data_IF_545309682052
#
_entry.id   IF_545309682052
#
_cell.length_a   1.000
_cell.length_b   1.000
_cell.length_c   1.000
_cell.angle_alpha   90.00
_cell.angle_beta   90.00
_cell.angle_gamma   90.00
#
_symmetry.space_group_name_H-M   'P 1'
#
loop_
_entity.id
_entity.type
_entity.pdbx_description
1 polymer ?
#
# COMPACT_ATOMS: atom_id res chain seq x y z
N UNK A 1 7.11 -5.85 17.72
CA UNK A 1 6.54 -5.47 16.37
C UNK A 1 6.03 -6.50 15.74
N UNK A 2 5.49 -6.29 14.40
CA UNK A 2 5.02 -7.58 13.64
C UNK A 2 4.98 -6.91 12.66
N UNK A 3 5.28 -7.47 11.26
CA UNK A 3 4.78 -6.90 10.44
C UNK A 3 5.95 -7.43 9.66
N UNK A 4 7.56 -7.69 9.70
CA UNK A 4 8.54 -7.81 8.99
C UNK A 4 8.71 -8.79 8.04
N UNK A 5 9.10 -7.64 6.61
CA UNK A 5 9.09 -8.05 5.25
C UNK A 5 10.04 -8.40 4.73
N UNK A 6 10.86 -10.29 4.30
CA UNK A 6 11.99 -10.38 3.96
C UNK A 6 11.98 -10.81 2.38
N UNK A 7 12.12 -10.07 1.70
CA UNK A 7 12.49 -10.43 0.30
C UNK A 7 14.08 -10.39 -0.68
N UNK A 8 14.46 -12.62 -0.54
CA UNK A 8 16.04 -12.72 -0.92
C UNK A 8 15.49 -13.23 -2.48
N UNK A 9 16.05 -12.80 -3.26
CA UNK A 9 16.59 -13.75 -4.70
C UNK A 9 15.52 -13.63 -5.75
N UNK A 10 14.29 -12.58 -4.87
CA UNK A 10 12.85 -12.59 -5.98
C UNK A 10 13.07 -12.34 -7.13
N UNK A 11 12.51 -13.03 -8.50
CA UNK A 11 12.18 -12.88 -10.32
C UNK A 11 10.83 -13.48 -10.29
N UNK A 12 10.62 -12.35 -11.14
CA UNK A 12 9.10 -12.42 -11.85
C UNK A 12 9.20 -12.45 -13.41
N UNK A 13 8.78 -13.51 -13.79
CA UNK A 13 8.75 -13.39 -15.49
C UNK A 13 7.25 -13.36 -15.75
N UNK A 14 6.65 -12.63 -17.03
CA UNK A 14 5.47 -12.71 -17.73
C UNK A 14 5.60 -13.20 -19.07
N UNK A 15 4.55 -13.57 -19.63
CA UNK A 15 4.78 -14.36 -21.21
C UNK A 15 3.70 -13.48 -21.62
N UNK A 16 4.05 -12.94 -22.84
CA UNK A 16 2.97 -11.88 -24.07
C UNK A 16 2.20 -12.81 -24.75
N UNK A 17 1.66 -12.00 -24.76
CA UNK A 17 0.54 -12.95 -26.21
C UNK A 17 0.88 -13.67 -27.15
N UNK A 18 2.66 -13.33 -27.55
CA UNK A 18 3.32 -13.65 -28.89
C UNK A 18 4.11 -14.86 -28.00
N UNK A 19 3.96 -15.04 -27.16
CA UNK A 19 4.82 -16.39 -26.28
C UNK A 19 6.30 -15.82 -26.10
N UNK A 20 7.09 -14.52 -25.97
CA UNK A 20 7.74 -14.20 -25.33
C UNK A 20 7.95 -13.97 -23.76
N UNK A 21 9.15 -14.56 -23.43
CA UNK A 21 9.07 -14.07 -21.54
C UNK A 21 9.67 -12.86 -21.32
N UNK A 22 9.14 -12.02 -20.92
CA UNK A 22 9.21 -10.91 -20.23
C UNK A 22 9.53 -11.05 -18.79
N UNK A 23 10.75 -10.83 -18.36
CA UNK A 23 11.26 -10.24 -17.48
C UNK A 23 10.90 -9.00 -16.72
N UNK A 24 9.95 -8.72 -15.68
CA UNK A 24 9.98 -7.75 -14.41
C UNK A 24 10.20 -7.46 -13.54
N UNK A 25 10.76 -8.77 -13.11
CA UNK A 25 11.85 -7.94 -11.66
C UNK A 25 13.17 -9.50 -11.75
N UNK A 26 14.27 -8.87 -11.24
CA UNK A 26 15.41 -9.93 -11.80
C UNK A 26 16.35 -9.88 -10.07
N UNK A 27 16.27 -11.03 -9.54
CA UNK A 27 16.84 -10.90 -8.38
C UNK A 27 16.53 -9.60 -7.20
N UNK A 28 15.50 -9.47 -7.01
CA UNK A 28 15.29 -8.32 -5.94
C UNK A 28 15.59 -9.20 -4.70
N UNK A 29 16.08 -8.20 -3.64
CA UNK A 29 16.14 -8.72 -2.18
C UNK A 29 15.96 -7.28 -1.41
N UNK A 30 15.49 -7.48 -0.43
CA UNK A 30 15.41 -6.30 0.39
C UNK A 30 14.66 -6.59 1.79
N UNK A 31 14.65 -6.36 2.55
CA UNK A 31 14.39 -6.52 4.07
C UNK A 31 13.71 -5.33 4.49
N UNK A 32 12.37 -5.54 4.88
CA UNK A 32 11.59 -4.04 5.58
C UNK A 32 11.42 -4.37 7.21
N UNK A 33 11.88 -3.45 7.94
CA UNK A 33 11.48 -3.88 9.36
C UNK A 33 10.12 -3.66 9.70
N UNK A 34 9.60 -4.55 10.87
CA UNK A 34 8.12 -3.80 11.37
C UNK A 34 8.55 -2.87 11.89
N UNK A 35 6.49 -2.30 11.26
CA UNK A 35 6.44 -0.83 11.75
C UNK A 35 6.81 0.14 10.80
N UNK A 36 7.70 -0.28 10.17
CA UNK A 36 8.86 1.22 9.02
C UNK A 36 7.37 1.38 8.12
N UNK A 37 7.77 2.60 7.47
CA UNK A 37 7.00 2.94 6.56
C UNK A 37 8.31 3.09 5.06
N UNK A 38 7.98 2.20 3.77
CA UNK A 38 9.00 2.20 3.10
C UNK A 38 8.12 2.64 1.73
N UNK A 39 8.80 3.58 0.66
CA UNK A 39 8.16 4.00 -0.38
C UNK A 39 9.52 2.73 -1.66
N UNK A 40 8.93 2.74 -2.18
CA UNK A 40 9.16 2.14 -4.02
C UNK A 40 9.42 3.13 -4.70
N UNK A 41 10.52 3.84 -5.33
CA UNK A 41 10.33 4.65 -6.43
C UNK A 41 11.18 3.78 -7.66
N UNK A 42 11.03 4.46 -8.86
CA UNK A 42 11.27 4.33 -10.18
C UNK A 42 10.41 4.37 -11.16
N UNK A 43 10.86 4.16 -12.37
CA UNK A 43 10.35 4.33 -14.20
C UNK A 43 8.96 3.78 -13.82
N UNK A 44 8.10 4.41 -14.61
CA UNK A 44 7.10 3.48 -14.99
C UNK A 44 7.26 1.97 -15.72
N UNK A 45 6.43 1.00 -15.30
CA UNK A 45 6.68 -0.22 -16.02
C UNK A 45 7.85 -1.09 -15.30
N UNK A 46 8.77 -0.83 -14.15
CA UNK A 46 10.12 -0.82 -13.96
C UNK A 46 9.81 -2.06 -12.82
N UNK A 47 8.36 -2.47 -12.75
CA UNK A 47 8.01 -3.31 -11.70
C UNK A 47 7.59 -3.43 -10.18
N UNK A 48 7.49 -2.09 -9.84
CA UNK A 48 6.94 -1.71 -8.42
C UNK A 48 5.90 -2.23 -8.14
N UNK A 49 4.48 -1.96 -8.91
CA UNK A 49 3.67 -2.56 -8.84
C UNK A 49 3.61 -4.50 -8.75
N UNK A 50 4.17 -4.60 -9.94
CA UNK A 50 4.55 -6.14 -9.30
C UNK A 50 5.22 -6.93 -8.47
N UNK A 51 6.55 -6.16 -7.41
CA UNK A 51 6.58 -6.52 -6.22
C UNK A 51 5.94 -6.19 -4.83
N UNK A 52 4.97 -5.06 -5.27
CA UNK A 52 3.60 -5.46 -3.98
C UNK A 52 2.51 -6.50 -4.53
N UNK A 53 2.19 -6.62 -5.73
CA UNK A 53 1.29 -7.92 -6.09
C UNK A 53 2.17 -9.37 -5.24
N UNK A 54 3.63 -9.26 -5.15
CA UNK A 54 4.00 -10.74 -4.95
C UNK A 54 4.09 -10.58 -2.89
N UNK A 55 4.23 -9.58 -2.84
CA UNK A 55 4.26 -9.51 -0.98
C UNK A 55 2.94 -9.50 -0.87
N UNK A 56 2.20 -8.97 -1.52
CA UNK A 56 0.31 -9.38 -0.91
C UNK A 56 0.21 -10.76 -1.10
N UNK A 57 0.81 -11.61 -2.20
CA UNK A 57 0.58 -12.66 -2.58
C UNK A 57 -0.41 -13.10 -3.81
N UNK A 58 -0.86 -12.26 -4.29
CA UNK A 58 -1.65 -11.98 -5.27
C UNK A 58 -1.19 -12.58 -7.07
N UNK A 59 -0.12 -12.84 -6.62
CA UNK A 59 0.54 -13.23 -7.88
C UNK A 59 2.01 -14.13 -7.34
N UNK A 60 2.27 -15.19 -8.01
CA UNK A 60 3.34 -16.03 -7.53
C UNK A 60 4.85 -15.60 -7.72
N UNK A 61 5.55 -15.11 -6.85
CA UNK A 61 7.21 -15.73 -7.74
C UNK A 61 7.41 -16.58 -8.42
N UNK A 62 8.81 -16.41 -9.46
CA UNK A 62 9.15 -17.74 -9.86
C UNK A 62 10.29 -18.37 -9.54
N UNK A 63 11.41 -17.36 -8.73
CA UNK A 63 12.31 -17.73 -8.08
C UNK A 63 12.46 -16.86 -6.66
N UNK A 64 13.36 -17.17 -5.70
CA UNK A 64 14.16 -16.52 -5.02
C UNK A 64 12.75 -17.10 -3.50
N UNK A 65 13.02 -15.82 -2.63
CA UNK A 65 11.80 -15.87 -1.02
C UNK A 65 11.26 -15.02 -0.97
N UNK A 66 10.10 -15.09 0.05
CA UNK A 66 9.63 -14.16 0.64
C UNK A 66 8.39 -14.52 1.60
N UNK A 67 8.77 -13.55 2.56
CA UNK A 67 8.37 -13.94 3.71
C UNK A 67 7.91 -12.87 4.96
N UNK A 68 6.62 -13.34 5.53
CA UNK A 68 6.01 -12.44 6.43
C UNK A 68 6.35 -12.43 7.83
N UNK A 69 7.03 -12.10 8.97
CA UNK A 69 7.47 -12.43 9.95
C UNK A 69 8.29 -14.19 9.60
N UNK A 70 9.06 -13.96 9.16
CA UNK A 70 9.68 -15.56 8.33
C UNK A 70 8.51 -16.60 7.91
N UNK A 71 7.47 -15.87 7.94
CA UNK A 71 6.59 -17.54 7.69
C UNK A 71 6.48 -17.00 5.70
N UNK A 72 6.70 -18.02 5.01
CA UNK A 72 6.21 -17.88 3.60
C UNK A 72 5.23 -17.38 3.09
N UNK A 73 4.98 -16.34 1.80
CA UNK A 73 4.00 -15.74 1.54
C UNK A 73 3.36 -16.80 0.19
N UNK A 74 2.78 -17.26 0.50
CA UNK A 74 1.96 -18.18 -0.86
C UNK A 74 0.67 -17.92 -1.83
N UNK A 75 0.08 -16.89 -0.44
CA UNK A 75 -1.20 -16.82 -1.10
C UNK A 75 -1.79 -15.12 -0.70
N UNK A 76 -2.89 -14.66 -0.95
CA UNK A 76 -3.59 -13.54 -0.29
C UNK A 76 -3.73 -14.11 1.15
N UNK A 77 -3.58 -13.01 2.15
CA UNK A 77 -4.15 -13.12 3.74
C UNK A 77 -4.28 -12.01 4.37
N UNK A 78 -5.26 -12.38 5.47
CA UNK A 78 -5.81 -11.28 5.83
C UNK A 78 -4.87 -10.22 7.05
N UNK A 79 -3.42 -10.94 6.94
CA UNK A 79 -2.47 -9.95 7.58
C UNK A 79 -1.91 -9.19 6.61
N UNK A 80 -2.36 -8.88 5.34
CA UNK A 80 -1.94 -7.73 4.26
C UNK A 80 -3.32 -7.13 3.83
N UNK A 81 -3.58 -5.56 3.77
CA UNK A 81 -4.48 -4.85 3.28
C UNK A 81 -3.63 -4.34 1.89
N UNK A 82 -4.40 -4.08 0.71
CA UNK A 82 -4.00 -3.63 -0.42
C UNK A 82 -4.43 -2.84 -0.91
N UNK A 83 -4.16 -1.74 -1.30
CA UNK A 83 -4.76 -0.19 -2.00
C UNK A 83 -4.43 -0.39 -3.33
N UNK A 84 -5.33 -0.44 -4.18
CA UNK A 84 -4.94 -0.48 -5.90
C UNK A 84 -4.65 1.04 -6.14
N UNK A 85 -4.06 0.93 -7.31
CA UNK A 85 -4.13 2.74 -7.97
C UNK A 85 -5.60 3.24 -8.39
N UNK A 86 -6.35 2.30 -8.60
CA UNK A 86 -7.54 2.63 -9.16
C UNK A 86 -8.57 2.46 -8.33
N UNK A 87 -9.56 3.23 -8.32
CA UNK A 87 -11.03 3.05 -7.03
C UNK A 87 -11.54 1.80 -7.49
N UNK A 88 -11.04 0.67 -6.51
CA UNK A 88 -11.61 -0.68 -6.92
C UNK A 88 -12.81 -0.94 -5.46
N UNK A 89 -13.40 0.17 -5.28
CA UNK A 89 -14.53 0.08 -4.67
C UNK A 89 -15.78 -0.94 -5.24
N UNK A 90 -15.94 -1.79 -4.72
CA UNK A 90 -17.72 -2.42 -6.13
C UNK A 90 -18.78 -1.13 -5.76
N UNK A 91 -18.57 -0.83 -7.28
CA UNK A 91 -20.04 -0.11 -7.27
C UNK A 91 -22.21 -0.20 -7.10
N UNK A 92 -22.01 -1.52 -7.13
CA UNK A 92 -23.09 -1.79 -6.37
C UNK A 92 -23.19 -1.78 -4.50
N UNK A 93 -22.13 -1.49 -3.85
CA UNK A 93 -22.24 -1.89 -2.23
C UNK A 93 -22.07 -0.64 -2.40
N UNK A 94 -22.89 -0.27 -0.86
CA UNK A 94 -22.18 0.92 -0.01
C UNK A 94 -21.06 1.13 0.43
N UNK A 95 -20.93 2.54 0.95
CA UNK A 95 -19.60 2.68 1.44
C UNK A 95 -19.04 1.97 2.94
N UNK A 96 -20.25 1.62 3.44
CA UNK A 96 -20.42 0.35 4.65
C UNK A 96 -19.73 -0.59 3.88
N UNK A 97 -20.65 -1.17 3.12
CA UNK A 97 -20.51 -2.28 2.79
C UNK A 97 -19.25 -2.78 2.10
N UNK A 98 -18.71 -2.02 1.52
CA UNK A 98 -17.38 -1.99 0.87
C UNK A 98 -16.28 -2.08 1.71
N UNK A 99 -16.74 -1.51 2.80
CA UNK A 99 -15.20 -1.31 4.25
C UNK A 99 -15.41 -3.08 4.76
N UNK A 100 -16.94 -3.12 4.96
CA UNK A 100 -17.15 -4.08 5.92
C UNK A 100 -17.08 -5.86 4.67
N UNK A 101 -16.16 -5.51 3.66
CA UNK A 101 -16.34 -6.56 3.13
C UNK A 101 -15.77 -7.47 3.23
N UNK A 102 -14.17 -7.46 3.45
CA UNK A 102 -13.19 -8.19 4.05
C UNK A 102 -13.94 -8.68 5.19
N UNK A 103 -14.44 -8.45 6.46
CA UNK A 103 -14.77 -8.96 7.53
C UNK A 103 -15.99 -10.01 7.23
N UNK A 104 -17.02 -9.90 6.36
CA UNK A 104 -17.76 -10.80 5.97
C UNK A 104 -17.68 -11.54 5.03
N UNK A 105 -16.20 -11.46 4.20
CA UNK A 105 -15.67 -12.43 3.42
C UNK A 105 -15.04 -13.44 4.42
N UNK A 106 -14.78 -12.99 5.52
CA UNK A 106 -13.89 -13.61 6.18
C UNK A 106 -14.91 -14.59 7.20
N UNK A 107 -15.90 -14.33 7.54
CA UNK A 107 -17.41 -14.85 8.34
C UNK A 107 -17.02 -14.29 10.13
N UNK A 108 -15.78 -12.99 10.15
CA UNK A 108 -15.86 -12.47 11.42
C UNK A 108 -16.27 -11.03 11.36
N UNK A 109 -17.64 -10.24 10.79
CA UNK A 109 -18.47 -9.60 10.76
C UNK A 109 -19.22 -9.63 11.47
N UNK A 110 -20.05 -10.20 12.18
CA UNK A 110 -20.91 -10.05 13.30
C UNK A 110 -20.26 -10.33 14.85
N UNK A 111 -18.82 -10.04 15.14
CA UNK A 111 -17.82 -10.28 16.32
C UNK A 111 -16.88 -8.93 15.85
N UNK A 112 -16.86 -8.25 14.66
CA UNK A 112 -15.88 -7.24 14.72
C UNK A 112 -16.72 -5.86 13.80
N UNK A 113 -18.13 -6.06 14.20
CA UNK A 113 -19.08 -5.49 13.05
C UNK A 113 -18.86 -3.77 13.26
N UNK A 114 -18.36 -3.18 14.75
CA UNK A 114 -17.85 -1.90 15.32
C UNK A 114 -17.02 -1.18 14.84
N UNK A 115 -16.07 -2.60 14.41
CA UNK A 115 -14.75 -1.77 14.00
C UNK A 115 -14.95 -0.73 12.33
N UNK A 116 -16.11 -1.22 11.25
CA UNK A 116 -16.56 -0.17 10.52
C UNK A 116 -16.90 0.59 10.73
N UNK A 117 -17.25 1.22 12.06
CA UNK A 117 -17.89 2.53 11.96
C UNK A 117 -16.65 3.12 12.36
N UNK A 118 -15.74 2.54 13.26
CA UNK A 118 -14.72 3.24 13.91
C UNK A 118 -13.83 3.33 12.65
N UNK A 119 -13.77 3.10 11.58
CA UNK A 119 -12.67 3.32 10.40
C UNK A 119 -13.28 3.84 9.37
N UNK A 120 -14.66 4.22 9.10
CA UNK A 120 -15.41 5.16 9.06
C UNK A 120 -15.42 6.54 9.10
N UNK A 121 -15.25 6.91 10.20
CA UNK A 121 -14.92 7.84 11.83
C UNK A 121 -13.47 8.27 10.99
N UNK A 122 -12.29 7.17 11.30
CA UNK A 122 -11.18 7.47 11.32
C UNK A 122 -10.73 8.30 9.70
N UNK A 123 -11.50 7.54 8.71
CA UNK A 123 -11.13 8.51 7.31
C UNK A 123 -12.11 9.30 7.32
N UNK A 124 -13.12 9.74 8.21
CA UNK A 124 -13.73 11.11 8.31
C UNK A 124 -14.80 10.72 7.15
N UNK A 125 -15.29 9.88 6.94
CA UNK A 125 -16.20 9.30 6.09
C UNK A 125 -17.63 9.27 6.43
N UNK A 126 -17.88 9.73 8.06
CA UNK A 126 -18.98 9.94 8.81
C UNK A 126 -20.57 10.51 8.10
N UNK A 127 -21.49 9.69 8.25
CA UNK A 127 -22.68 10.59 7.11
C UNK A 127 -22.61 9.90 5.97
N UNK A 128 -21.59 8.98 5.38
CA UNK A 128 -21.44 8.88 4.13
C UNK A 128 -21.68 7.12 4.06
N UNK A 129 -22.08 6.59 4.85
CA UNK A 129 -22.16 5.54 5.17
C UNK A 129 -23.25 4.53 4.26
N UNK A 130 -24.56 4.74 3.70
CA UNK A 130 -24.99 4.51 2.78
C UNK A 130 -24.81 5.03 1.60
N UNK A 131 -24.47 5.84 1.49
CA UNK A 131 -23.84 6.18 -0.18
C UNK A 131 -23.28 5.56 -1.05
N UNK A 132 -23.09 5.73 -2.46
CA UNK A 132 -22.50 4.49 -3.02
C UNK A 132 -21.24 5.09 -4.15
N UNK A 133 -20.02 4.50 -4.41
CA UNK A 133 -19.03 4.95 -4.92
C UNK A 133 -19.42 6.56 -6.02
N UNK A 134 -20.49 6.23 -6.64
CA UNK A 134 -20.49 6.90 -7.67
C UNK A 134 -21.37 8.49 -6.95
N UNK A 135 -21.58 8.31 -5.81
CA UNK A 135 -21.98 9.62 -5.35
C UNK A 135 -21.07 10.29 -4.40
N UNK A 136 -19.75 10.22 -4.45
CA UNK A 136 -18.57 10.55 -3.84
C UNK A 136 -17.56 10.98 -4.86
N UNK A 137 -16.74 11.99 -4.23
CA UNK A 137 -15.80 12.42 -4.66
C UNK A 137 -14.42 11.55 -4.85
N UNK A 138 -13.31 11.73 -5.63
CA UNK A 138 -12.57 10.70 -5.76
C UNK A 138 -11.27 10.69 -4.50
N UNK A 139 -11.29 11.70 -3.43
CA UNK A 139 -10.77 11.27 -2.49
C UNK A 139 -11.52 10.78 -1.16
N UNK A 140 -13.53 11.24 -0.58
CA UNK A 140 -13.76 10.01 -0.63
C UNK A 140 -13.69 8.60 -0.65
N UNK A 141 -13.67 8.14 -2.49
CA UNK A 141 -13.50 7.07 -2.67
C UNK A 141 -12.00 6.13 -2.33
N UNK A 142 -11.29 7.13 -2.10
CA UNK A 142 -9.65 6.87 -2.26
C UNK A 142 -9.66 6.52 -0.37
N UNK A 143 -10.00 7.45 0.35
CA UNK A 143 -10.47 7.37 2.33
C UNK A 143 -11.04 6.28 2.02
N UNK A 144 -12.43 5.27 1.54
CA UNK A 144 -13.30 4.37 1.89
C UNK A 144 -12.18 3.16 1.62
N UNK A 145 -11.40 3.52 0.19
CA UNK A 145 -10.61 2.29 -0.25
C UNK A 145 -9.62 1.80 1.30
N UNK A 146 -9.27 3.08 1.69
CA UNK A 146 -8.11 3.02 2.89
C UNK A 146 -8.83 2.30 4.07
N UNK A 147 -9.88 2.94 4.00
CA UNK A 147 -10.60 1.74 5.67
C UNK A 147 -10.62 0.52 5.00
N UNK A 148 -11.34 0.63 3.82
CA UNK A 148 -11.34 -0.90 3.28
C UNK A 148 -10.33 -2.08 3.15
N UNK A 149 -9.09 -1.72 3.50
CA UNK A 149 -7.82 -2.17 3.37
C UNK A 149 -7.26 -2.30 5.05
N UNK A 150 -7.69 -1.48 5.76
CA UNK A 150 -7.62 -1.45 6.59
C UNK A 150 -8.46 -2.16 8.23
N UNK A 151 -9.59 -2.20 8.28
CA UNK A 151 -10.32 -2.44 8.80
C UNK A 151 -10.73 -4.07 9.46
N UNK A 152 -9.31 -5.04 8.64
CA UNK A 152 -8.88 -6.02 9.04
C UNK A 152 -8.02 -6.42 9.69
N UNK A 153 -7.60 -5.02 9.76
CA UNK A 153 -6.03 -4.92 10.77
C UNK A 153 -4.90 -5.45 10.57
N UNK A 154 -4.32 -5.16 9.34
CA UNK A 154 -3.57 -6.41 8.90
C UNK A 154 -1.95 -5.84 9.82
N UNK A 155 -1.53 -6.54 9.41
CA UNK A 155 -0.25 -6.58 9.44
C UNK A 155 1.01 -5.29 8.59
N UNK A 156 0.49 -5.78 7.55
CA UNK A 156 1.19 -4.61 6.50
C UNK A 156 0.00 -4.10 5.39
N UNK A 157 -0.05 -2.88 5.38
CA UNK A 157 -0.65 -1.67 4.11
C UNK A 157 0.59 -1.65 3.22
N UNK A 158 -0.22 -2.17 2.03
CA UNK A 158 0.62 -2.27 0.67
C UNK A 158 -0.52 -1.03 -0.27
N UNK A 159 0.30 -0.15 -0.93
CA UNK A 159 -0.30 1.10 -1.56
C UNK A 159 0.33 1.03 -2.64
N UNK A 160 -0.50 0.59 -3.82
CA UNK A 160 -0.16 1.32 -5.27
C UNK A 160 -0.20 2.32 -5.95
N UNK A 161 0.41 3.26 -6.19
CA UNK A 161 -0.03 4.50 -5.81
C UNK A 161 -1.09 5.50 -5.94
N UNK A 162 -1.53 5.52 -4.17
CA UNK A 162 -2.25 5.61 -3.53
C UNK A 162 -3.38 7.08 -3.92
N UNK A 163 -2.01 7.98 -4.09
CA UNK A 163 -2.57 9.37 -4.42
C UNK A 163 -2.17 9.87 -5.91
N UNK A 164 -1.72 9.05 -6.68
CA UNK A 164 -1.92 9.47 -8.29
C UNK A 164 -2.63 10.34 -8.92
N UNK A 165 -3.85 9.88 -8.80
CA UNK A 165 -5.34 10.29 -9.34
C UNK A 165 -5.93 12.05 -8.56
N UNK A 166 -4.93 12.32 -7.35
CA UNK A 166 -5.83 13.30 -6.42
C UNK A 166 -5.64 14.77 -6.84
N UNK A 167 -6.24 16.04 -6.60
CA UNK A 167 -5.61 16.88 -7.27
C UNK A 167 -4.68 17.52 -5.56
N UNK A 168 -3.65 18.81 -5.43
CA UNK A 168 -2.58 18.86 -5.22
C UNK A 168 -2.85 19.07 -3.20
N UNK A 169 -4.22 19.28 -3.33
CA UNK A 169 -4.71 20.31 -1.54
C UNK A 169 -5.46 18.86 -1.00
N UNK A 170 -5.88 17.63 -1.57
CA UNK A 170 -6.61 16.55 -1.49
C UNK A 170 -5.42 15.67 -0.98
N UNK A 171 -4.40 15.49 -1.91
CA UNK A 171 -3.18 14.81 -1.55
C UNK A 171 -2.21 15.21 0.11
N UNK A 172 -2.20 16.36 -0.03
CA UNK A 172 -1.57 16.67 1.02
C UNK A 172 -2.49 15.97 2.25
N UNK A 173 -3.59 16.15 2.35
CA UNK A 173 -4.45 15.58 3.14
C UNK A 173 -4.60 14.18 3.41
N UNK A 174 -4.62 13.68 2.28
CA UNK A 174 -4.05 12.18 2.31
C UNK A 174 -3.34 11.84 2.66
N UNK A 175 -2.06 12.35 2.24
CA UNK A 175 -0.35 11.80 3.22
C UNK A 175 -0.62 12.47 4.54
N UNK A 176 -1.30 13.43 4.93
CA UNK A 176 -1.36 13.49 6.72
C UNK A 176 -2.19 12.34 7.12
N UNK A 177 -3.49 12.45 6.37
CA UNK A 177 -4.20 10.83 7.09
C UNK A 177 -3.62 9.87 6.98
N UNK A 178 -3.07 9.35 6.07
CA UNK A 178 -2.17 7.70 5.84
C UNK A 178 -1.21 8.03 7.23
N UNK A 179 -0.34 9.26 7.04
CA UNK A 179 0.60 9.29 8.37
C UNK A 179 0.36 9.36 9.63
N UNK A 180 -1.08 10.04 10.07
CA UNK A 180 -1.75 9.22 10.95
C UNK A 180 -1.79 8.34 11.51
N UNK A 181 -3.07 7.21 10.56
CA UNK A 181 -3.24 6.16 10.56
C UNK A 181 -1.98 5.05 10.80
N UNK A 182 -0.80 5.06 9.77
CA UNK A 182 0.12 4.48 10.20
C UNK A 182 0.57 4.46 12.01
N UNK A 183 0.94 6.14 12.03
CA UNK A 183 1.67 5.65 13.37
C UNK A 183 0.59 5.10 14.68
N UNK A 184 -0.77 5.46 14.65
CA UNK A 184 -2.19 4.94 15.60
C UNK A 184 -1.58 3.40 15.45
N UNK A 185 -1.30 3.18 14.19
CA UNK A 185 -1.32 1.50 14.14
C UNK A 185 -0.60 0.72 14.38
N UNK A 186 0.86 1.37 14.59
CA UNK A 186 2.14 0.89 14.37
C UNK A 186 2.56 0.00 13.43
N UNK A 187 1.53 -0.59 12.15
CA UNK A 187 1.88 -1.30 10.92
C UNK A 187 3.09 -0.81 9.88
N UNK A 188 3.31 -1.76 9.24
CA UNK A 188 4.56 -1.80 8.60
C UNK A 188 3.56 -1.33 7.19
N UNK A 189 4.25 -0.46 6.63
CA UNK A 189 3.91 0.68 5.30
C UNK A 189 4.58 0.22 4.01
N UNK A 190 4.00 -0.39 3.35
CA UNK A 190 4.35 -0.25 1.75
C UNK A 190 4.14 0.89 0.71
N UNK A 191 4.90 1.50 0.31
CA UNK A 191 3.91 2.82 -0.71
C UNK A 191 5.05 2.56 -2.30
N UNK A 192 4.11 2.44 -3.18
CA UNK A 192 4.68 3.02 -4.43
C UNK A 192 4.18 4.27 -4.54
N UNK A 193 5.20 4.54 -5.52
CA UNK A 193 5.27 6.14 -5.94
C UNK A 193 5.69 6.50 -7.14
N UNK A 194 5.89 7.00 -8.07
CA UNK A 194 6.31 8.21 -8.66
C UNK A 194 7.11 9.46 -8.62
N UNK A 195 6.76 9.98 -7.19
CA UNK A 195 6.78 11.25 -7.04
C UNK A 195 7.51 11.47 -5.63
N UNK A 196 8.57 11.77 -5.81
CA UNK A 196 10.12 11.61 -4.63
C UNK A 196 9.61 12.76 -3.39
N UNK A 197 8.80 13.55 -3.49
CA UNK A 197 8.39 14.79 -2.50
C UNK A 197 7.71 13.64 -1.12
N UNK A 198 6.48 13.03 -2.05
CA UNK A 198 5.99 12.17 -1.56
C UNK A 198 6.28 10.97 -0.77
N UNK A 199 7.46 10.16 -1.57
CA UNK A 199 8.05 9.16 -0.70
C UNK A 199 9.02 9.66 0.15
N UNK A 200 9.82 10.99 0.41
CA UNK A 200 10.99 11.38 1.39
C UNK A 200 9.75 11.72 2.66
N UNK A 201 8.42 12.35 1.88
CA UNK A 201 7.74 12.75 3.22
C UNK A 201 7.17 11.92 4.12
N UNK A 202 6.47 10.83 3.42
CA UNK A 202 6.00 9.52 4.50
C UNK A 202 6.93 8.51 5.03
N UNK A 203 8.08 8.37 4.02
CA UNK A 203 8.72 6.88 4.18
C UNK A 203 10.24 7.25 5.28
N UNK A 204 10.35 5.97 6.22
CA UNK A 204 11.71 6.14 6.65
C UNK A 204 12.87 5.80 5.60
N UNK A 205 12.14 4.98 4.97
CA UNK A 205 13.36 4.64 3.88
C UNK A 205 12.29 4.19 2.37
N UNK A 206 13.61 5.35 1.58
CA UNK A 206 13.04 5.05 -0.03
C UNK A 206 13.63 4.03 -1.04
N UNK A 207 13.17 3.20 -1.61
CA UNK A 207 13.92 2.17 -2.30
C UNK A 207 13.81 3.11 -3.99
N UNK A 208 15.05 2.67 -4.81
CA UNK A 208 15.12 2.62 -5.76
C UNK A 208 15.55 1.61 -6.69
N UNK A 209 14.63 1.76 -7.72
CA UNK A 209 14.39 0.84 -8.64
C UNK A 209 14.68 0.89 -10.12
N UNK A 210 15.78 0.15 -11.05
CA UNK A 210 16.03 0.54 -12.15
C UNK A 210 15.01 0.13 -13.53
N UNK A 211 14.84 1.00 -14.73
CA UNK A 211 14.45 0.28 -15.55
C UNK A 211 14.25 -1.15 -15.77
N UNK A 212 13.28 -1.45 -16.75
CA UNK A 212 12.83 -3.42 -16.97
C UNK A 212 14.30 -3.60 -17.38
N UNK A 213 14.75 -4.78 -16.96
CA UNK A 213 14.25 -5.25 -15.86
C UNK A 213 14.42 -4.78 -14.18
N UNK A 214 13.65 -4.84 -13.61
CA UNK A 214 13.50 -3.89 -12.40
C UNK A 214 14.65 -4.72 -10.89
N UNK A 215 15.00 -4.13 -10.64
CA UNK A 215 16.30 -4.12 -9.80
C UNK A 215 16.49 -3.42 -8.32
N UNK A 216 16.93 -3.62 -7.51
CA UNK A 216 17.02 -2.33 -6.27
C UNK A 216 18.42 -1.85 -6.88
N UNK A 217 18.60 -0.86 -7.14
CA UNK A 217 19.80 0.25 -7.13
C UNK A 217 20.67 1.20 -6.22
N UNK A 218 19.70 1.39 -5.08
CA UNK A 218 19.76 1.90 -3.84
C UNK A 218 18.72 1.91 -3.28
N UNK A 219 18.83 2.17 -1.81
CA UNK A 219 18.33 2.31 -0.27
C UNK A 219 18.95 4.10 -0.10
N UNK A 220 17.97 4.53 0.14
CA UNK A 220 18.36 5.77 1.17
C UNK A 220 17.47 5.85 2.81
N UNK A 221 18.35 6.06 3.57
CA UNK A 221 17.20 6.19 4.55
C UNK A 221 17.13 7.56 5.06
N UNK A 222 15.55 8.18 5.91
CA UNK A 222 15.51 8.90 5.50
C UNK A 222 15.49 9.78 6.75
N UNK A 223 16.40 10.86 7.09
CA UNK A 223 16.84 10.79 8.50
C UNK A 223 15.78 11.81 9.30
N UNK A 224 14.95 12.50 8.56
CA UNK A 224 14.19 13.59 8.50
C UNK A 224 13.36 13.75 10.09
N UNK A 225 13.01 14.23 11.02
CA UNK A 225 12.69 14.26 11.92
C UNK A 225 10.60 14.31 11.74
N UNK A 226 9.91 13.57 12.38
CA UNK A 226 8.88 13.26 12.23
C UNK A 226 7.71 14.19 13.88
N UNK A 227 6.87 15.56 12.83
CA UNK A 227 6.77 15.86 11.95
C UNK A 227 7.27 16.30 11.00
N UNK A 228 7.07 15.98 9.54
CA UNK A 228 7.97 16.74 8.55
C UNK A 228 7.45 17.98 7.96
N UNK A 229 7.79 19.38 8.13
CA UNK A 229 7.01 20.41 7.65
C UNK A 229 7.22 20.45 5.89
N UNK A 230 6.44 20.45 5.62
CA UNK A 230 6.83 20.38 3.61
C UNK A 230 7.36 21.72 3.50
N UNK A 231 7.70 22.86 4.47
CA UNK A 231 8.36 24.50 4.26
C UNK A 231 9.41 24.52 4.99
N UNK A 232 9.53 23.12 5.95
CA UNK A 232 11.01 23.52 6.19
C UNK A 232 12.16 23.30 5.04
N UNK A 233 13.45 24.33 5.52
CA UNK A 233 14.67 24.19 4.78
C UNK A 233 15.70 22.74 4.55
N UNK A 234 15.25 21.82 5.82
CA UNK A 234 15.27 20.32 5.47
C UNK A 234 14.87 19.79 4.72
N UNK A 235 13.81 19.90 4.27
CA UNK A 235 12.69 18.94 3.16
C UNK A 235 13.11 19.77 1.93
N UNK A 236 13.31 21.01 1.91
CA UNK A 236 13.47 21.64 0.76
C UNK A 236 14.85 21.24 0.04
N UNK A 237 15.57 20.80 0.54
CA UNK A 237 17.16 20.77 0.24
C UNK A 237 17.19 18.96 0.49
#
# INVERSE_FOLDING_TARGET
>A
MVGSISISGVSKHFVNPTGERITALDNVSLDIPAGSFVSLIGPSGCGKSTLLRLISGLIPMDDGSLTLDGTPIKAPGADRGFMFQEHTLFPWLSIYDNIAFGLRARGIYKQEKDRVDEFIEMVGLKGFEHSYPHQLSGGMCQRASLARALVGKPKVLLLDEPLGALDAFTRMNMQDEILRIWKETGMTAIMVTHDVDEAVYLSDKVVVMTPRPGRITGTLDIKLARPRARSSEDFLH
#
